data_IF_065966413697
#
_entry.id   IF_065966413697
#
_cell.length_a   1.000
_cell.length_b   1.000
_cell.length_c   1.000
_cell.angle_alpha   90.00
_cell.angle_beta   90.00
_cell.angle_gamma   90.00
#
_symmetry.space_group_name_H-M   'P 1'
#
loop_
_entity.id
_entity.type
_entity.pdbx_description
1 polymer ?
#
# COMPACT_ATOMS: atom_id res chain seq x y z
N UNK A 1 -3.29 3.66 10.48
CA UNK A 1 -2.28 4.46 10.72
C UNK A 1 -2.90 5.29 11.82
N UNK A 2 -1.36 5.40 12.87
CA UNK A 2 -1.62 6.24 14.02
C UNK A 2 -0.09 7.20 13.74
N UNK A 3 -0.07 8.15 13.42
CA UNK A 3 1.08 8.71 13.54
C UNK A 3 1.17 9.86 14.96
N UNK A 4 2.04 9.14 15.81
CA UNK A 4 2.03 9.97 17.47
C UNK A 4 0.39 9.70 17.91
N UNK A 5 0.01 11.57 17.92
CA UNK A 5 -1.36 11.56 18.58
C UNK A 5 -2.25 11.22 17.40
N UNK A 6 -1.82 11.59 16.47
CA UNK A 6 -2.43 11.26 15.03
C UNK A 6 -3.29 10.33 14.34
N UNK A 7 -4.70 10.08 13.96
CA UNK A 7 -5.35 9.04 13.25
C UNK A 7 -6.24 9.43 12.63
N UNK A 8 -5.13 9.93 11.39
CA UNK A 8 -6.25 10.51 10.43
C UNK A 8 -7.05 9.80 9.47
N UNK A 9 -7.20 8.53 9.37
CA UNK A 9 -7.94 7.48 9.05
C UNK A 9 -9.20 7.68 9.76
N UNK A 10 -9.15 7.83 11.64
CA UNK A 10 -10.10 7.81 11.74
C UNK A 10 -10.90 8.88 11.64
N UNK A 11 -10.25 10.40 11.74
CA UNK A 11 -10.95 11.30 11.78
C UNK A 11 -11.17 11.80 10.46
N UNK A 12 -10.61 11.13 9.31
CA UNK A 12 -11.81 10.78 8.09
C UNK A 12 -12.92 10.37 7.89
N UNK A 13 -12.71 9.29 8.60
CA UNK A 13 -13.92 8.23 8.64
C UNK A 13 -15.37 8.96 9.78
N UNK A 14 -15.02 9.76 10.79
CA UNK A 14 -15.99 10.39 11.23
C UNK A 14 -16.19 11.25 11.02
N UNK A 15 -15.32 12.13 10.01
CA UNK A 15 -16.08 12.91 8.87
C UNK A 15 -16.93 12.93 7.71
N UNK A 16 -16.74 11.66 7.17
CA UNK A 16 -17.32 11.09 6.11
C UNK A 16 -19.00 10.51 6.70
N UNK A 17 -18.81 9.97 8.18
CA UNK A 17 -19.41 9.54 8.75
C UNK A 17 -21.11 10.80 8.78
N UNK A 18 -20.00 11.64 9.43
CA UNK A 18 -21.09 12.60 9.80
C UNK A 18 -21.89 13.86 8.63
N UNK A 19 -21.55 13.18 7.42
CA UNK A 19 -21.72 13.16 6.21
C UNK A 19 -22.73 12.36 5.43
N UNK A 20 -22.85 11.23 6.41
CA UNK A 20 -23.98 10.43 5.84
C UNK A 20 -23.33 9.45 5.04
N UNK A 21 -21.98 9.23 5.55
CA UNK A 21 -21.62 8.47 4.71
C UNK A 21 -20.72 7.40 5.68
N UNK A 22 -20.96 5.78 4.63
CA UNK A 22 -20.78 4.36 5.97
C UNK A 22 -19.23 4.30 5.80
N UNK A 23 -18.60 4.37 6.71
CA UNK A 23 -17.12 3.75 6.31
C UNK A 23 -16.56 2.21 7.23
N UNK A 24 -16.20 1.61 6.61
CA UNK A 24 -15.96 0.40 7.19
C UNK A 24 -14.39 0.60 7.29
N UNK A 25 -13.84 0.54 7.79
CA UNK A 25 -12.45 0.51 8.38
C UNK A 25 -11.97 -0.67 9.61
N UNK A 26 -10.55 -1.15 9.45
CA UNK A 26 -9.97 -2.69 9.92
C UNK A 26 -8.41 -2.48 10.29
N UNK A 27 -8.40 -3.25 11.08
CA UNK A 27 -6.46 -3.56 11.08
C UNK A 27 -5.87 -4.59 10.32
N UNK A 28 -5.14 -3.91 9.72
CA UNK A 28 -4.36 -5.57 8.98
C UNK A 28 -4.34 -6.70 9.78
N UNK A 29 -4.35 -7.68 9.13
CA UNK A 29 -3.85 -9.15 9.87
C UNK A 29 -2.75 -9.09 10.30
N UNK A 30 -1.47 -8.24 9.98
CA UNK A 30 -0.08 -8.74 9.91
C UNK A 30 -0.20 -8.15 11.48
N UNK A 31 -1.11 -6.93 11.94
CA UNK A 31 -0.97 -6.69 13.01
C UNK A 31 -2.01 -7.01 13.77
N UNK A 32 -2.79 -7.52 13.38
CA UNK A 32 -3.92 -7.90 14.67
C UNK A 32 -4.05 -9.03 14.84
N UNK A 33 -3.25 -10.60 14.17
CA UNK A 33 -2.86 -11.65 14.37
C UNK A 33 -1.07 -11.51 14.15
N UNK A 34 -0.50 -10.80 14.91
CA UNK A 34 1.21 -10.61 14.63
C UNK A 34 1.78 -12.34 14.81
N UNK A 35 1.65 -12.64 15.87
CA UNK A 35 2.03 -13.73 16.29
C UNK A 35 1.67 -15.31 15.28
N UNK A 36 -0.01 -15.23 14.77
CA UNK A 36 -0.10 -16.33 13.99
C UNK A 36 0.50 -15.80 12.12
N UNK A 37 1.07 -14.48 11.95
CA UNK A 37 1.43 -14.49 11.00
C UNK A 37 3.00 -14.21 11.01
N UNK A 38 3.73 -14.41 11.96
CA UNK A 38 4.89 -14.65 11.84
C UNK A 38 5.39 -15.88 12.01
N UNK A 39 4.38 -17.03 12.19
CA UNK A 39 4.65 -18.22 11.86
C UNK A 39 4.70 -18.38 10.28
N UNK A 40 4.15 -18.01 9.32
CA UNK A 40 3.96 -17.42 7.78
C UNK A 40 4.99 -16.83 7.36
N UNK A 41 5.42 -15.94 8.05
CA UNK A 41 5.73 -14.46 7.41
C UNK A 41 7.04 -14.60 5.97
N UNK A 42 7.66 -15.95 6.12
CA UNK A 42 8.31 -16.19 4.69
C UNK A 42 7.13 -16.50 3.45
N UNK A 43 6.17 -16.77 3.87
CA UNK A 43 5.18 -17.34 2.54
C UNK A 43 3.95 -16.51 2.64
N UNK A 44 3.80 -14.87 3.32
CA UNK A 44 2.58 -13.65 3.01
C UNK A 44 3.07 -13.05 1.78
N UNK A 45 2.20 -13.10 1.20
CA UNK A 45 2.14 -12.17 0.16
C UNK A 45 0.90 -11.35 0.18
N UNK A 46 1.07 -10.51 -0.62
CA UNK A 46 0.24 -8.81 -0.67
C UNK A 46 -1.19 -9.18 -0.74
N UNK A 47 -1.62 -10.00 -1.74
CA UNK A 47 -2.79 -10.67 -1.46
C UNK A 47 -3.23 -11.06 0.10
N UNK A 48 -3.05 -12.37 0.66
CA UNK A 48 -3.26 -12.54 2.12
C UNK A 48 -3.31 -11.12 2.89
N UNK A 49 -1.92 -10.16 2.60
CA UNK A 49 -2.09 -8.88 3.65
C UNK A 49 -3.07 -8.02 3.46
N UNK A 50 -3.35 -7.89 2.10
CA UNK A 50 -4.54 -6.35 2.07
C UNK A 50 -5.49 -7.26 0.76
N UNK A 51 -5.16 -7.71 0.09
CA UNK A 51 -6.24 -7.91 -1.07
C UNK A 51 -7.50 -8.46 -0.66
N UNK A 52 -7.34 -9.60 -0.06
CA UNK A 52 -8.37 -10.56 0.60
C UNK A 52 -9.11 -10.02 1.71
N UNK A 53 -8.68 -9.46 2.65
CA UNK A 53 -9.15 -8.59 3.70
C UNK A 53 -10.26 -7.39 3.02
N UNK A 54 -9.62 -6.51 2.05
CA UNK A 54 -10.11 -5.54 1.30
C UNK A 54 -11.37 -6.21 0.69
N UNK A 55 -11.47 -7.28 -0.06
CA UNK A 55 -12.48 -8.04 -0.55
C UNK A 55 -13.06 -8.47 -0.09
N UNK A 56 -13.28 -8.87 1.31
CA UNK A 56 -14.37 -9.29 2.24
C UNK A 56 -14.84 -8.15 2.86
N UNK A 57 -14.16 -7.46 3.47
CA UNK A 57 -15.07 -5.98 3.72
C UNK A 57 -15.53 -5.11 2.67
N UNK A 58 -15.13 -5.21 1.19
CA UNK A 58 -16.56 -4.80 0.21
C UNK A 58 -17.84 -5.80 0.22
N UNK A 59 -17.48 -7.46 0.63
CA UNK A 59 -18.76 -8.10 0.75
C UNK A 59 -19.19 -8.05 2.02
N UNK A 60 -18.94 -7.59 2.99
CA UNK A 60 -19.42 -7.48 4.34
C UNK A 60 -20.85 -6.50 3.68
N UNK A 61 -20.06 -5.15 3.47
CA UNK A 61 -20.62 -4.12 3.09
C UNK A 61 -22.10 -4.41 2.04
N UNK A 62 -21.91 -5.35 1.02
CA UNK A 62 -22.64 -5.60 0.37
C UNK A 62 -23.95 -6.24 0.97
N UNK A 63 -23.70 -7.31 2.12
CA UNK A 63 -24.98 -7.85 2.95
C UNK A 63 -25.46 -6.97 3.78
N UNK A 64 -24.73 -5.20 4.17
CA UNK A 64 -25.58 -5.04 5.21
C UNK A 64 -26.44 -3.69 4.81
N UNK A 65 -27.95 -4.20 5.64
CA UNK A 65 -29.39 -3.97 4.94
C UNK A 65 -29.17 -2.31 4.99
N UNK A 66 -28.43 -1.14 5.21
CA UNK A 66 -28.40 -0.33 4.95
C UNK A 66 -27.28 0.53 4.20
N UNK A 67 -26.47 -0.08 3.63
CA UNK A 67 -25.62 -0.16 2.26
C UNK A 67 -26.40 -0.25 1.03
N UNK A 68 -26.01 0.69 0.10
CA UNK A 68 -26.72 0.57 -1.12
C UNK A 68 -25.05 -0.16 -1.85
N UNK A 69 -25.29 -1.20 -2.28
CA UNK A 69 -23.94 -2.14 -2.45
C UNK A 69 -23.69 -1.51 -3.91
N UNK A 70 -24.76 -0.94 -4.69
CA UNK A 70 -23.91 -0.47 -6.28
C UNK A 70 -23.12 1.27 -5.62
N UNK A 71 -23.03 1.74 -4.48
CA UNK A 71 -22.24 2.50 -3.95
C UNK A 71 -21.19 2.30 -2.97
N UNK A 72 -20.52 1.19 -3.07
CA UNK A 72 -19.10 0.98 -2.51
C UNK A 72 -17.67 1.39 -3.21
N UNK A 73 -17.22 1.90 -2.70
CA UNK A 73 -15.95 2.50 -2.79
C UNK A 73 -15.10 1.96 -1.95
N UNK A 74 -13.59 2.15 -2.92
CA UNK A 74 -12.57 1.03 -1.89
C UNK A 74 -11.35 2.40 -1.89
N UNK A 75 -11.19 3.28 -0.59
CA UNK A 75 -10.13 3.91 -0.64
C UNK A 75 -8.87 3.09 0.01
N UNK A 76 -7.86 3.62 -1.09
CA UNK A 76 -6.46 3.23 -0.29
C UNK A 76 -5.60 4.09 0.15
N UNK A 77 -4.61 4.06 1.18
CA UNK A 77 -3.12 5.27 0.95
C UNK A 77 -1.57 3.99 0.98
N UNK A 78 -0.91 4.48 -0.12
CA UNK A 78 0.31 4.21 0.14
C UNK A 78 0.26 2.84 -0.89
N UNK A 79 0.74 2.22 -0.44
CA UNK A 79 0.59 0.51 -0.94
C UNK A 79 -0.46 0.60 -1.17
N UNK A 80 -1.27 0.38 -0.20
CA UNK A 80 -2.77 0.23 -0.04
C UNK A 80 -3.87 1.30 -1.68
N UNK A 81 -2.83 2.53 -1.65
CA UNK A 81 -3.50 3.35 -3.00
C UNK A 81 -2.78 2.37 -4.42
N UNK A 82 -1.81 2.04 -4.03
CA UNK A 82 -1.09 1.08 -5.48
C UNK A 82 -2.13 -0.12 -5.74
N UNK A 83 -2.40 -0.63 -4.90
CA UNK A 83 -3.51 -2.36 -4.91
C UNK A 83 -4.70 -2.12 -5.12
N UNK A 84 -5.22 -0.62 -4.73
CA UNK A 84 -7.05 -0.31 -5.03
C UNK A 84 -7.37 -0.80 -6.63
N UNK A 85 -6.60 -0.30 -7.35
CA UNK A 85 -6.97 -1.23 -8.85
C UNK A 85 -7.23 -2.02 -9.25
N UNK A 86 -5.91 -2.93 -8.50
CA UNK A 86 -5.94 -4.76 -8.38
C UNK A 86 -7.18 -5.22 -7.62
N UNK A 87 -7.66 -4.71 -6.41
CA UNK A 87 -9.19 -5.06 -5.96
C UNK A 87 -9.97 -4.77 -6.64
N UNK A 88 -10.33 -3.67 -7.29
CA UNK A 88 -11.47 -3.04 -8.32
C UNK A 88 -11.95 -3.73 -9.46
N UNK A 89 -10.31 -4.35 -10.15
CA UNK A 89 -10.34 -6.01 -11.28
C UNK A 89 -11.05 -7.04 -10.57
N UNK A 90 -10.93 -7.28 -9.41
CA UNK A 90 -11.42 -8.54 -8.32
C UNK A 90 -12.77 -8.43 -8.56
N UNK A 91 -12.96 -7.63 -8.55
CA UNK A 91 -15.01 -7.08 -7.73
C UNK A 91 -15.06 -6.15 -8.73
N UNK A 92 -15.67 -6.31 -9.80
CA UNK A 92 -16.02 -5.21 -10.53
C UNK A 92 -17.72 -4.45 -10.05
N UNK A 93 -18.59 -5.14 -9.15
CA UNK A 93 -19.10 -3.98 -8.65
C UNK A 93 -18.73 -2.67 -7.59
N UNK A 94 -17.69 -2.64 -7.28
CA UNK A 94 -17.15 -1.94 -6.90
C UNK A 94 -17.45 -0.88 -7.06
N UNK A 95 -17.94 0.42 -7.07
CA UNK A 95 -18.64 1.55 -7.44
C UNK A 95 -17.47 2.78 -7.99
N UNK A 96 -16.26 2.80 -7.17
CA UNK A 96 -15.06 3.54 -7.90
C UNK A 96 -13.84 3.60 -6.51
N UNK A 97 -12.67 3.84 -6.99
CA UNK A 97 -11.28 4.20 -6.44
C UNK A 97 -10.82 5.30 -5.78
N UNK A 98 -10.68 5.34 -4.36
CA UNK A 98 -10.08 6.72 -3.99
C UNK A 98 -8.33 6.00 -3.52
N UNK A 99 -7.32 6.75 -4.76
CA UNK A 99 -5.91 6.48 -4.34
C UNK A 99 -5.23 7.57 -3.81
N UNK A 100 -4.80 7.16 -2.92
CA UNK A 100 -4.21 8.57 -1.76
C UNK A 100 -2.92 8.51 -1.48
N UNK A 101 -2.09 9.44 -1.89
CA UNK A 101 -0.71 9.17 -1.59
C UNK A 101 -0.73 7.50 -2.41
N UNK A 102 -1.05 7.47 -3.69
CA UNK A 102 -0.69 6.36 -4.19
C UNK A 102 0.84 6.03 -4.87
N UNK A 103 1.42 5.25 -4.32
CA UNK A 103 2.73 4.41 -5.34
C UNK A 103 2.56 4.13 -6.55
N UNK A 104 3.10 4.63 -7.55
CA UNK A 104 3.04 3.67 -9.29
C UNK A 104 4.75 3.16 -9.56
N UNK A 105 5.40 3.33 -9.08
CA UNK A 105 6.67 2.91 -9.06
C UNK A 105 6.97 1.69 -7.66
N UNK A 106 7.56 0.75 -8.37
CA UNK A 106 8.50 -0.27 -7.15
C UNK A 106 8.68 0.23 -5.73
N UNK A 107 7.84 -0.41 -4.96
CA UNK A 107 8.47 0.05 -3.34
C UNK A 107 9.72 0.41 -3.26
N UNK A 108 10.63 -0.75 -3.47
CA UNK A 108 11.82 -0.65 -3.10
C UNK A 108 12.40 0.47 -3.33
N UNK A 109 11.92 0.64 -4.94
CA UNK A 109 12.98 2.40 -5.59
C UNK A 109 12.33 3.88 -4.34
N UNK A 110 11.11 3.96 -3.61
CA UNK A 110 10.40 4.62 -3.22
C UNK A 110 11.19 4.57 -1.54
N UNK A 111 11.56 3.48 -1.26
CA UNK A 111 12.28 3.34 -0.02
C UNK A 111 13.71 3.86 0.07
N UNK A 112 14.28 3.45 -1.08
CA UNK A 112 15.61 4.43 -1.15
C UNK A 112 15.74 5.64 -1.24
N UNK A 113 14.42 6.11 -2.32
CA UNK A 113 14.40 7.61 -2.00
C UNK A 113 13.80 8.35 -0.64
N UNK A 114 12.77 7.27 0.32
CA UNK A 114 12.73 8.12 1.28
C UNK A 114 13.98 8.31 2.65
N UNK A 115 14.96 7.14 2.49
CA UNK A 115 15.74 7.20 3.14
C UNK A 115 17.07 8.04 2.61
N UNK A 116 16.87 8.16 1.37
CA UNK A 116 17.88 9.58 1.08
C UNK A 116 17.56 10.40 1.37
N UNK A 117 16.52 10.92 1.25
CA UNK A 117 15.70 12.17 1.68
C UNK A 117 15.90 12.83 3.06
N UNK A 118 16.00 11.58 4.11
CA UNK A 118 15.79 11.32 5.47
C UNK A 118 17.16 11.95 6.20
N UNK A 119 17.71 11.38 5.38
CA UNK A 119 19.53 10.78 5.43
C UNK A 119 19.70 12.35 4.70
N UNK A 120 19.25 13.63 4.01
CA UNK A 120 19.85 14.33 3.53
C UNK A 120 19.38 15.75 4.65
N UNK A 121 18.33 15.30 5.64
CA UNK A 121 18.20 16.35 6.47
C UNK A 121 18.98 16.35 7.60
N UNK A 122 19.80 16.11 7.65
CA UNK A 122 21.00 15.71 8.71
C UNK A 122 20.25 15.30 10.19
N UNK A 123 21.41 15.69 11.56
CA UNK A 123 20.63 15.14 12.79
C UNK A 123 20.84 13.89 13.15
N UNK A 124 20.33 13.49 14.10
CA UNK A 124 20.36 12.08 14.45
C UNK A 124 19.63 10.77 13.74
N UNK A 125 18.91 11.38 12.97
CA UNK A 125 17.65 10.15 12.48
C UNK A 125 18.51 9.92 11.43
N UNK A 126 19.39 10.83 10.16
CA UNK A 126 20.22 10.86 9.07
C UNK A 126 21.05 9.75 9.08
N UNK A 127 22.16 9.48 10.08
CA UNK A 127 23.18 8.40 10.62
C UNK A 127 22.50 7.39 10.25
N UNK A 128 20.87 6.81 10.60
CA UNK A 128 20.18 5.34 10.89
C UNK A 128 19.75 5.24 9.53
N UNK A 129 19.26 6.43 9.20
CA UNK A 129 18.67 6.41 7.80
C UNK A 129 20.03 6.12 7.06
N UNK A 130 21.20 6.43 6.95
CA UNK A 130 22.33 6.16 5.85
C UNK A 130 22.34 4.66 6.01
N UNK A 131 23.05 3.75 7.43
CA UNK A 131 22.54 2.63 7.68
C UNK A 131 21.32 1.78 7.10
N UNK A 132 20.26 2.28 7.20
CA UNK A 132 19.26 1.85 6.87
C UNK A 132 19.57 2.01 5.32
N UNK A 133 19.61 2.78 4.13
CA UNK A 133 19.89 2.94 2.65
C UNK A 133 20.51 2.10 2.35
N UNK A 134 21.78 1.73 3.08
CA UNK A 134 23.07 0.73 2.69
C UNK A 134 22.32 -0.72 2.95
N UNK A 135 21.45 -0.83 3.72
CA UNK A 135 20.85 -2.46 3.76
C UNK A 135 19.60 -2.30 2.34
N UNK A 136 18.85 -1.40 2.50
CA UNK A 136 18.03 -1.36 1.90
C UNK A 136 18.52 -1.37 -0.21
N UNK A 137 19.61 -0.69 -0.13
CA UNK A 137 20.26 -0.96 -1.51
C UNK A 137 20.82 -2.64 -1.64
N UNK A 138 21.57 -2.71 -1.06
CA UNK A 138 21.99 -4.49 -0.90
C UNK A 138 20.48 -5.27 -1.38
N UNK A 139 19.22 -5.15 -0.05
CA UNK A 139 18.22 -6.06 -0.24
C UNK A 139 17.26 -5.55 -1.75
N UNK A 140 17.68 -4.41 -2.58
CA UNK A 140 16.65 -4.00 -3.92
C UNK A 140 17.64 -4.54 -4.68
N UNK A 141 19.16 -4.35 -4.77
CA UNK A 141 19.96 -5.05 -5.87
C UNK A 141 19.43 -6.56 -5.49
N UNK A 142 19.84 -7.82 -4.64
CA UNK A 142 19.58 -9.01 -4.34
C UNK A 142 17.88 -9.01 -4.96
N UNK A 143 16.84 -8.30 -4.99
CA UNK A 143 15.49 -8.60 -5.01
C UNK A 143 15.51 -8.20 -6.35
N UNK A 144 16.46 -7.54 -7.63
CA UNK A 144 16.17 -7.46 -8.82
C UNK A 144 16.89 -8.62 -9.59
N UNK A 145 18.05 -9.15 -9.24
CA UNK A 145 18.63 -10.08 -9.54
C UNK A 145 18.03 -11.81 -9.46
N UNK A 146 17.17 -11.97 -7.92
CA UNK A 146 16.74 -12.75 -7.94
C UNK A 146 16.24 -13.46 -8.77
N UNK A 147 15.89 -15.00 -9.08
CA UNK A 147 14.95 -15.39 -10.04
C UNK A 147 14.23 -16.25 -9.05
N UNK A 148 14.10 -16.59 -7.83
CA UNK A 148 13.27 -17.09 -6.93
C UNK A 148 14.04 -18.05 -5.76
N UNK A 149 15.11 -18.47 -6.06
CA UNK A 149 15.30 -20.00 -6.34
C UNK A 149 16.22 -19.87 -4.77
N UNK A 150 17.02 -19.12 -4.56
CA UNK A 150 17.44 -18.92 -2.94
C UNK A 150 16.81 -17.56 -1.71
N UNK A 151 15.86 -18.63 -0.83
CA UNK A 151 15.21 -17.01 -0.04
C UNK A 151 16.26 -16.85 0.40
N UNK A 152 16.00 -15.16 0.52
CA UNK A 152 17.14 -14.72 1.63
C UNK A 152 16.83 -15.28 3.17
N UNK A 153 18.28 -14.92 3.96
CA UNK A 153 17.69 -14.78 5.17
C UNK A 153 16.76 -14.04 5.97
N UNK A 154 15.72 -14.17 7.09
CA UNK A 154 15.30 -12.80 7.71
C UNK A 154 15.62 -11.48 7.92
N UNK A 155 16.87 -11.42 8.61
CA UNK A 155 18.01 -10.29 8.82
C UNK A 155 18.63 -9.85 7.96
N UNK A 156 18.34 -10.06 6.39
CA UNK A 156 18.60 -9.35 5.04
C UNK A 156 17.32 -9.17 4.45
N UNK A 157 16.02 -9.38 4.69
CA UNK A 157 14.63 -8.83 4.29
C UNK A 157 14.75 -7.59 4.27
N UNK A 158 14.00 -6.87 3.02
CA UNK A 158 13.78 -5.37 3.40
C UNK A 158 13.04 -4.95 3.95
N UNK A 159 12.55 -4.20 5.13
CA UNK A 159 11.60 -3.71 5.80
C UNK A 159 11.12 -5.01 6.45
N UNK A 160 12.19 -6.27 7.13
CA UNK A 160 11.22 -7.44 7.64
C UNK A 160 10.38 -7.82 6.94
N UNK A 161 10.51 -7.69 5.63
CA UNK A 161 9.55 -8.49 4.77
C UNK A 161 9.75 -9.23 3.12
N UNK A 162 9.79 -10.90 3.13
CA UNK A 162 10.90 -11.69 2.58
C UNK A 162 10.77 -11.16 1.16
N UNK A 163 11.81 -11.79 0.34
CA UNK A 163 11.79 -11.21 -1.26
C UNK A 163 11.00 -11.47 -1.96
N UNK A 164 10.40 -12.66 -1.65
CA UNK A 164 9.30 -13.27 -2.63
C UNK A 164 8.00 -12.54 -2.68
N UNK A 165 7.69 -11.64 -1.44
CA UNK A 165 6.75 -10.62 -1.42
C UNK A 165 7.06 -9.71 -2.41
N UNK A 166 8.32 -9.44 -2.07
CA UNK A 166 8.96 -7.84 -3.26
C UNK A 166 8.80 -8.11 -5.09
N UNK A 167 9.18 -9.57 -4.93
CA UNK A 167 9.33 -10.60 -6.13
C UNK A 167 7.42 -10.46 -6.99
N UNK A 168 6.57 -10.46 -6.22
CA UNK A 168 5.43 -10.77 -6.42
C UNK A 168 4.94 -9.83 -6.59
N UNK A 169 5.23 -8.18 -5.95
CA UNK A 169 4.76 -7.00 -5.99
C UNK A 169 5.28 -6.36 -6.97
N UNK A 170 6.26 -6.82 -7.56
CA UNK A 170 7.03 -6.26 -8.77
C UNK A 170 6.40 -6.86 -10.44
N UNK A 171 5.63 -7.62 -10.09
CA UNK A 171 4.83 -8.52 -11.40
C UNK A 171 3.51 -7.65 -11.47
N UNK A 172 3.38 -6.38 -10.61
CA UNK A 172 2.38 -5.70 -10.79
C UNK A 172 2.22 -4.37 -11.05
N UNK A 173 1.69 -4.36 -12.10
CA UNK A 173 1.40 -3.09 -13.06
C UNK A 173 0.63 -2.23 -12.49
N UNK A 174 0.51 -1.58 -11.59
CA UNK A 174 -0.83 -0.42 -11.46
C UNK A 174 -1.36 0.39 -11.72
N UNK A 175 -0.31 1.09 -13.08
CA UNK A 175 -1.00 2.01 -14.25
C UNK A 175 -1.68 1.23 -15.04
N UNK A 176 -1.25 -0.38 -15.79
CA UNK A 176 -2.08 -0.74 -16.76
C UNK A 176 -3.09 -1.46 -15.89
N UNK A 177 -3.24 -1.69 -14.86
CA UNK A 177 -4.37 -2.21 -14.41
C UNK A 177 -5.79 -0.85 -14.44
N UNK A 178 -4.88 -0.16 -13.68
CA UNK A 178 -6.02 0.85 -13.71
C UNK A 178 -6.50 1.39 -15.24
N UNK A 179 -5.89 1.39 -16.30
CA UNK A 179 -6.25 1.73 -17.60
C UNK A 179 -6.91 0.95 -18.23
N UNK A 180 -7.30 -0.57 -17.18
CA UNK A 180 -8.12 -1.29 -17.77
C UNK A 180 -9.81 -1.03 -17.00
N UNK A 181 -9.86 -0.36 -15.93
CA UNK A 181 -11.36 -0.31 -15.29
C UNK A 181 -11.91 0.75 -15.82
N UNK A 182 -13.32 0.32 -15.34
CA UNK A 182 -14.58 1.43 -16.18
C UNK A 182 -14.55 2.10 -15.15
N UNK A 183 -14.18 1.28 -13.60
CA UNK A 183 -14.78 2.55 -12.46
C UNK A 183 -13.98 4.01 -12.52
N UNK A 184 -14.98 4.56 -12.00
CA UNK A 184 -14.17 6.08 -11.53
C UNK A 184 -12.92 6.21 -10.26
N UNK A 185 -12.38 7.31 -10.52
CA UNK A 185 -10.50 7.34 -9.88
C UNK A 185 -10.59 8.53 -9.36
N UNK A 186 -10.49 8.43 -7.84
CA UNK A 186 -10.17 9.85 -7.46
C UNK A 186 -8.55 9.85 -6.67
N UNK A 187 -7.74 10.76 -7.49
CA UNK A 187 -6.16 10.43 -7.53
C UNK A 187 -5.99 11.78 -6.08
N UNK A 188 -5.31 11.62 -4.96
CA UNK A 188 -5.13 12.49 -3.99
C UNK A 188 -4.01 12.38 -3.53
N UNK A 189 -3.20 13.76 -3.90
CA UNK A 189 -1.57 13.48 -3.62
C UNK A 189 -0.83 14.97 -2.74
N UNK A 190 -0.33 14.75 -1.73
CA UNK A 190 0.36 16.06 -0.92
C UNK A 190 1.26 16.36 -1.52
N UNK A 191 1.58 17.78 -2.22
CA UNK A 191 2.85 18.27 -2.79
C UNK A 191 4.02 18.36 -1.71
N UNK A 192 3.64 18.26 -0.60
CA UNK A 192 5.00 18.12 0.22
C UNK A 192 5.03 16.52 0.56
N UNK A 193 4.84 15.22 0.24
CA UNK A 193 4.99 13.71 0.50
C UNK A 193 6.42 13.93 0.06
N UNK A 194 7.11 13.62 1.22
CA UNK A 194 8.44 13.00 1.03
C UNK A 194 8.51 11.29 0.56
N UNK A 195 7.28 10.96 1.14
CA UNK A 195 6.99 9.20 1.35
C UNK A 195 6.97 8.75 -0.41
N UNK A 196 5.76 9.07 -1.06
CA UNK A 196 5.18 9.05 -2.32
C UNK A 196 5.52 10.56 -3.23
N UNK A 197 6.22 10.53 -3.57
CA UNK A 197 6.27 12.05 -4.46
C UNK A 197 5.19 12.39 -5.30
N UNK A 198 5.34 13.68 -6.53
CA UNK A 198 4.79 13.92 -7.06
C UNK A 198 5.05 13.29 -8.36
N UNK A 199 6.02 12.69 -8.39
CA UNK A 199 6.59 11.89 -9.54
C UNK A 199 5.80 10.52 -9.62
N UNK A 200 5.12 9.76 -8.71
CA UNK A 200 3.87 8.98 -8.40
C UNK A 200 3.01 9.55 -9.24
N UNK A 201 2.15 10.95 -8.93
CA UNK A 201 1.50 11.42 -9.02
C UNK A 201 1.36 11.51 -10.71
N UNK A 202 2.01 12.45 -11.08
CA UNK A 202 2.70 12.26 -12.56
C UNK A 202 2.55 11.28 -13.37
N UNK A 203 2.85 9.82 -12.89
CA UNK A 203 2.48 8.76 -13.47
C UNK A 203 1.22 8.46 -13.45
N UNK A 204 0.29 8.57 -12.64
CA UNK A 204 -0.98 8.22 -12.69
C UNK A 204 -1.74 9.09 -13.52
N UNK A 205 -1.51 10.65 -13.41
CA UNK A 205 -1.89 11.32 -14.41
C UNK A 205 -1.74 11.25 -16.13
N UNK A 206 -0.46 10.39 -16.29
CA UNK A 206 0.05 10.64 -17.75
C UNK A 206 -0.50 8.91 -18.26
N UNK A 207 -1.12 8.39 -17.61
CA UNK A 207 -1.82 6.77 -17.81
C UNK A 207 -2.99 6.88 -17.51
N UNK A 208 -3.91 8.04 -17.22
CA UNK A 208 -5.26 8.18 -17.25
C UNK A 208 -5.72 9.40 -18.07
#
# INVERSE_FOLDING_TARGET
STVGACKPFRDLAGSLAARGIAVLRYEKRTKQHAAKMAASAGSITVREETIDDALAAVALLKKHPSINPQRIFVAGHSLGGMLAPRIAALDADIAGIILMAANARPVPELILEQLAYIRSLGGPEAETAGQDLERAMKAAERIARSSGDSPAKPEEWLLGVPDSYWLQLAKYDPLLTAKQLKQPMLILQGGRDYQVTEKDFNLWKGAL
#
